data_IF_591426635638
#
_entry.id   IF_591426635638
#
_cell.length_a   1.000
_cell.length_b   1.000
_cell.length_c   1.000
_cell.angle_alpha   90.00
_cell.angle_beta   90.00
_cell.angle_gamma   90.00
#
_symmetry.space_group_name_H-M   'P 1'
#
loop_
_entity.id
_entity.type
_entity.pdbx_description
1 polymer ?
#
# COMPACT_ATOMS: atom_id res chain seq x y z
N UNK A 1 -4.19 -38.82 -4.90
CA UNK A 1 -4.14 -38.14 -3.78
C UNK A 1 -4.05 -36.79 -4.83
N UNK A 2 -3.15 -36.40 -5.51
CA UNK A 2 -2.51 -35.39 -6.26
C UNK A 2 -3.21 -34.74 -6.97
N UNK A 3 -4.08 -35.60 -8.06
CA UNK A 3 -5.18 -35.13 -8.81
C UNK A 3 -6.00 -34.19 -8.20
N UNK A 4 -6.32 -34.31 -6.79
CA UNK A 4 -7.30 -32.91 -5.57
C UNK A 4 -6.40 -32.02 -5.46
N UNK A 5 -5.30 -32.28 -5.25
CA UNK A 5 -4.28 -31.11 -4.68
C UNK A 5 -4.42 -30.11 -6.31
N UNK A 6 -3.82 -30.99 -7.36
CA UNK A 6 -3.33 -29.47 -8.16
C UNK A 6 -4.75 -29.09 -8.46
N UNK A 7 -5.92 -29.61 -8.86
CA UNK A 7 -7.22 -29.20 -9.29
C UNK A 7 -7.26 -27.91 -8.18
N UNK A 8 -7.50 -28.18 -6.72
CA UNK A 8 -8.06 -26.78 -5.84
C UNK A 8 -6.57 -25.78 -6.41
N UNK A 9 -5.44 -26.55 -6.04
CA UNK A 9 -4.55 -25.50 -6.42
C UNK A 9 -5.11 -24.37 -7.72
N UNK A 10 -5.09 -24.86 -9.14
CA UNK A 10 -5.62 -24.16 -10.26
C UNK A 10 -6.68 -23.30 -9.91
N UNK A 11 -7.52 -24.10 -9.06
CA UNK A 11 -9.00 -23.05 -8.90
C UNK A 11 -8.18 -22.05 -8.13
N UNK A 12 -7.66 -22.29 -7.07
CA UNK A 12 -7.04 -20.93 -6.56
C UNK A 12 -6.34 -19.32 -6.59
N UNK A 13 -5.72 -20.30 -7.90
CA UNK A 13 -4.68 -19.43 -8.63
C UNK A 13 -5.33 -18.95 -9.89
N UNK A 14 -6.78 -19.33 -10.58
CA UNK A 14 -7.89 -18.69 -11.45
C UNK A 14 -8.00 -17.49 -10.66
N UNK A 15 -8.65 -17.49 -9.20
CA UNK A 15 -9.38 -16.77 -8.91
C UNK A 15 -8.23 -15.80 -8.08
N UNK A 16 -7.40 -15.85 -7.40
CA UNK A 16 -6.37 -14.73 -7.68
C UNK A 16 -5.47 -14.00 -9.06
N UNK A 17 -5.77 -14.76 -9.64
CA UNK A 17 -5.69 -14.12 -11.33
C UNK A 17 -6.49 -13.00 -11.68
N UNK A 18 -7.67 -13.53 -11.66
CA UNK A 18 -8.67 -12.17 -11.86
C UNK A 18 -8.82 -11.42 -10.88
N UNK A 19 -8.60 -11.52 -9.64
CA UNK A 19 -8.07 -10.07 -8.47
C UNK A 19 -6.58 -9.47 -9.29
N UNK A 20 -6.06 -10.10 -9.42
CA UNK A 20 -4.31 -9.39 -9.80
C UNK A 20 -5.00 -8.75 -10.90
N UNK A 21 -5.81 -9.46 -11.69
CA UNK A 21 -6.00 -8.42 -13.46
C UNK A 21 -6.63 -7.32 -13.11
N UNK A 22 -7.97 -7.44 -12.22
CA UNK A 22 -8.31 -5.97 -11.79
C UNK A 22 -7.60 -5.04 -11.23
N UNK A 23 -6.48 -5.50 -10.36
CA UNK A 23 -5.88 -4.71 -9.57
C UNK A 23 -4.97 -4.07 -10.94
N UNK A 24 -4.04 -4.89 -12.13
CA UNK A 24 -3.66 -3.89 -13.15
C UNK A 24 -4.46 -3.08 -13.60
N UNK A 25 -5.53 -3.20 -14.07
CA UNK A 25 -6.63 -2.21 -14.73
C UNK A 25 -6.69 -1.17 -13.88
N UNK A 26 -6.63 -1.06 -12.85
CA UNK A 26 -6.95 -0.18 -11.17
C UNK A 26 -5.67 0.68 -11.69
N UNK A 27 -4.74 0.03 -11.46
CA UNK A 27 -3.27 0.77 -11.95
C UNK A 27 -2.82 0.99 -13.16
N UNK A 28 -3.13 0.61 -14.04
CA UNK A 28 -3.78 1.45 -15.64
C UNK A 28 -4.10 2.77 -15.50
N UNK A 29 -5.20 2.68 -14.97
CA UNK A 29 -6.19 3.91 -14.99
C UNK A 29 -5.66 4.86 -14.07
N UNK A 30 -5.52 4.51 -13.07
CA UNK A 30 -4.36 5.45 -11.59
C UNK A 30 -2.68 6.27 -12.57
N UNK A 31 -2.20 5.11 -13.43
CA UNK A 31 -1.23 5.87 -14.15
C UNK A 31 -1.77 6.87 -15.23
N UNK A 32 -2.62 6.37 -16.14
CA UNK A 32 -3.73 7.64 -16.44
C UNK A 32 -4.33 8.19 -16.70
N UNK A 33 -4.79 8.78 -14.86
CA UNK A 33 -5.06 9.51 -14.16
C UNK A 33 -4.19 10.52 -14.03
N UNK A 34 -2.64 10.64 -13.80
CA UNK A 34 -1.37 11.38 -13.59
C UNK A 34 -0.72 11.36 -14.69
N UNK A 35 -1.26 11.13 -16.03
CA UNK A 35 0.13 10.97 -16.77
C UNK A 35 -1.05 11.84 -18.42
N UNK A 36 -2.04 11.30 -18.84
CA UNK A 36 -2.52 11.44 -20.06
C UNK A 36 -4.28 12.21 -19.93
N UNK A 37 -4.49 11.84 -18.64
CA UNK A 37 -6.20 12.11 -18.40
C UNK A 37 -6.33 13.66 -18.56
N UNK A 38 -7.58 14.42 -18.83
CA UNK A 38 -8.32 15.12 -19.52
C UNK A 38 -8.60 16.14 -17.96
N UNK A 39 -8.64 16.68 -17.84
CA UNK A 39 -8.89 17.78 -16.56
C UNK A 39 -10.14 17.57 -16.47
N UNK A 40 -11.50 17.55 -17.12
CA UNK A 40 -12.29 17.40 -16.45
C UNK A 40 -12.41 15.81 -16.37
N UNK A 41 -11.89 14.68 -16.59
CA UNK A 41 -11.96 13.57 -16.75
C UNK A 41 -11.77 12.75 -15.26
N UNK A 42 -11.86 13.72 -13.86
CA UNK A 42 -12.03 13.30 -12.76
C UNK A 42 -12.61 12.43 -12.11
N UNK A 43 -14.08 13.30 -12.19
CA UNK A 43 -15.83 12.25 -12.42
C UNK A 43 -15.66 11.16 -12.70
N UNK A 44 -15.51 10.81 -13.56
CA UNK A 44 -15.77 9.87 -14.47
C UNK A 44 -14.49 8.82 -14.03
N UNK A 45 -13.12 8.83 -14.03
CA UNK A 45 -11.89 8.20 -13.54
C UNK A 45 -12.76 8.16 -12.13
N UNK A 46 -12.85 8.71 -11.13
CA UNK A 46 -13.49 8.52 -9.72
C UNK A 46 -14.25 7.32 -9.96
N UNK A 47 -15.35 7.45 -10.57
CA UNK A 47 -16.29 5.93 -10.66
C UNK A 47 -15.86 4.75 -10.89
N UNK A 48 -14.75 4.79 -11.99
CA UNK A 48 -14.24 3.72 -13.04
C UNK A 48 -13.23 3.04 -11.50
N UNK A 49 -12.74 3.93 -11.12
CA UNK A 49 -11.68 3.20 -10.00
C UNK A 49 -12.44 2.72 -8.67
N UNK A 50 -13.37 3.19 -8.38
CA UNK A 50 -14.65 3.02 -7.12
C UNK A 50 -14.86 1.35 -7.56
N UNK A 51 -15.58 1.33 -9.13
CA UNK A 51 -16.29 0.41 -9.01
C UNK A 51 -15.36 -1.06 -9.49
N UNK A 52 -13.87 -0.57 -9.46
CA UNK A 52 -13.40 -1.98 -9.74
C UNK A 52 -12.39 -1.96 -8.58
N UNK A 53 -12.34 -1.54 -7.67
CA UNK A 53 -12.16 -1.60 -5.91
C UNK A 53 -12.55 -2.57 -5.49
N UNK A 54 -14.67 -2.15 -5.85
CA UNK A 54 -15.30 -2.65 -5.33
C UNK A 54 -15.62 -4.24 -5.45
N UNK A 55 -15.21 -4.35 -6.97
CA UNK A 55 -15.25 -5.98 -7.86
C UNK A 55 -13.88 -6.76 -7.04
N UNK A 56 -12.49 -6.33 -6.72
CA UNK A 56 -11.38 -6.23 -6.26
C UNK A 56 -11.67 -6.84 -5.02
N UNK A 57 -12.12 -6.02 -4.33
CA UNK A 57 -12.10 -6.26 -2.68
C UNK A 57 -13.74 -7.81 -2.41
N UNK A 58 -14.64 -7.23 -3.43
CA UNK A 58 -15.67 -9.00 -3.03
C UNK A 58 -14.32 -9.85 -3.71
N UNK A 59 -13.74 -10.41 -4.58
CA UNK A 59 -12.66 -11.20 -5.60
C UNK A 59 -11.63 -11.69 -4.83
N UNK A 60 -11.08 -10.70 -3.61
CA UNK A 60 -10.28 -10.80 -2.82
C UNK A 60 -10.95 -11.61 -1.05
N UNK A 61 -11.87 -10.87 -0.74
CA UNK A 61 -12.34 -11.27 0.33
C UNK A 61 -13.90 -12.73 -0.28
N UNK A 62 -14.06 -13.51 -0.95
CA UNK A 62 -14.45 -14.30 -1.66
C UNK A 62 -14.18 -15.54 -0.83
N UNK A 63 -15.23 -16.31 -0.02
CA UNK A 63 -15.15 -17.37 1.08
C UNK A 63 -14.73 -18.75 0.24
N UNK A 64 -14.43 -18.86 -0.82
CA UNK A 64 -14.09 -20.00 -1.38
C UNK A 64 -12.50 -20.09 -1.55
N UNK A 65 -11.87 -18.93 -1.46
CA UNK A 65 -10.29 -18.85 -1.12
C UNK A 65 -9.88 -19.38 0.28
N UNK A 66 -10.76 -18.71 1.06
CA UNK A 66 -10.45 -19.59 2.94
C UNK A 66 -10.76 -21.48 2.48
N UNK A 67 -11.69 -21.83 2.23
CA UNK A 67 -11.92 -22.92 1.58
C UNK A 67 -10.55 -23.83 0.70
N UNK A 68 -10.23 -23.40 -0.15
CA UNK A 68 -9.20 -23.71 -1.09
C UNK A 68 -8.20 -23.46 0.14
N UNK A 69 -7.79 -22.32 0.73
CA UNK A 69 -6.09 -23.05 1.42
C UNK A 69 -6.55 -23.72 2.25
N UNK A 70 -7.39 -23.92 3.36
CA UNK A 70 -7.77 -24.92 4.17
C UNK A 70 -7.87 -26.07 3.42
N UNK A 71 -8.05 -26.29 2.61
CA UNK A 71 -7.85 -27.64 1.76
C UNK A 71 -6.31 -27.60 1.23
N UNK A 72 -5.72 -26.87 0.55
CA UNK A 72 -4.65 -27.05 0.24
C UNK A 72 -3.54 -27.71 1.63
N UNK A 73 -3.66 -26.89 2.28
CA UNK A 73 -2.84 -26.90 3.90
C UNK A 73 -2.15 -27.62 4.05
N UNK A 74 -2.58 -29.32 4.78
CA UNK A 74 -2.19 -30.66 4.99
C UNK A 74 -1.09 -30.74 3.75
N UNK A 75 -1.67 -30.71 2.58
CA UNK A 75 -0.29 -30.91 1.46
C UNK A 75 0.93 -30.17 1.65
N UNK A 76 0.42 -28.85 1.98
CA UNK A 76 1.53 -27.43 2.23
C UNK A 76 2.46 -27.74 3.07
N UNK A 77 2.14 -28.21 4.32
CA UNK A 77 2.79 -28.60 5.58
C UNK A 77 3.70 -29.42 5.70
N UNK A 78 3.91 -30.39 4.99
CA UNK A 78 4.43 -31.21 4.17
C UNK A 78 5.46 -30.95 3.62
N UNK A 79 5.61 -29.67 2.39
CA UNK A 79 6.72 -29.12 1.70
C UNK A 79 7.95 -28.50 2.56
N UNK A 80 9.08 -28.46 1.92
CA UNK A 80 9.71 -27.44 2.27
C UNK A 80 9.19 -25.78 2.63
N UNK A 81 9.46 -24.98 3.60
CA UNK A 81 9.18 -23.48 3.27
C UNK A 81 9.20 -22.60 2.05
N UNK A 82 10.58 -22.84 1.37
CA UNK A 82 10.44 -22.45 0.52
C UNK A 82 10.22 -22.70 -0.69
N UNK A 83 9.18 -23.68 -0.84
CA UNK A 83 8.79 -24.55 -1.91
C UNK A 83 7.44 -23.48 -2.55
N UNK A 84 7.59 -23.36 -3.84
CA UNK A 84 6.28 -22.00 -4.25
C UNK A 84 5.28 -22.08 -3.93
N UNK A 85 4.50 -23.93 -3.57
CA UNK A 85 2.99 -23.98 -3.58
C UNK A 85 3.07 -23.65 -1.87
N UNK A 86 3.91 -24.03 -1.21
CA UNK A 86 4.09 -23.79 0.68
C UNK A 86 4.00 -22.16 0.70
N UNK A 87 4.63 -21.55 -0.05
CA UNK A 87 5.14 -20.06 -0.20
C UNK A 87 3.28 -19.02 -0.18
N UNK A 88 3.09 -19.63 -1.47
CA UNK A 88 1.56 -19.69 -2.43
C UNK A 88 0.40 -19.18 -1.18
N UNK A 89 0.21 -20.42 -0.76
CA UNK A 89 -0.67 -20.84 0.56
C UNK A 89 -0.24 -19.64 1.34
N UNK A 90 0.90 -19.56 1.89
CA UNK A 90 1.41 -19.08 3.52
C UNK A 90 1.26 -17.78 3.09
N UNK A 91 1.44 -17.09 2.07
CA UNK A 91 1.28 -15.46 2.02
C UNK A 91 -0.21 -15.44 1.73
N UNK A 92 -0.68 -16.15 0.64
CA UNK A 92 -2.32 -15.67 0.68
C UNK A 92 -2.96 -15.94 1.89
N UNK A 93 -2.77 -16.83 2.20
CA UNK A 93 -3.72 -17.00 3.33
C UNK A 93 -3.56 -15.81 4.26
N UNK A 94 -1.94 -15.35 4.79
CA UNK A 94 -2.25 -14.31 5.54
C UNK A 94 -3.18 -12.92 4.98
N UNK A 95 -2.80 -12.78 3.75
CA UNK A 95 -3.40 -11.75 2.96
C UNK A 95 -4.80 -11.43 2.64
N UNK A 96 -5.51 -12.81 2.88
CA UNK A 96 -6.77 -13.02 3.12
C UNK A 96 -7.32 -13.12 4.16
N UNK A 97 -7.04 -13.74 5.23
CA UNK A 97 -7.14 -13.00 6.63
C UNK A 97 -7.30 -12.09 7.05
N UNK A 98 -6.32 -10.66 6.31
CA UNK A 98 -5.86 -9.60 6.90
C UNK A 98 -7.28 -9.19 6.28
N UNK A 99 -7.48 -9.14 5.14
CA UNK A 99 -8.53 -8.45 4.11
C UNK A 99 -10.23 -8.80 4.96
N UNK A 100 -10.60 -9.85 5.30
CA UNK A 100 -11.73 -10.48 5.83
C UNK A 100 -11.92 -9.41 7.20
N UNK A 101 -10.81 -9.41 7.77
CA UNK A 101 -11.20 -8.42 9.19
C UNK A 101 -11.44 -7.08 9.15
N UNK A 102 -11.30 -6.18 7.90
CA UNK A 102 -11.55 -5.30 8.15
C UNK A 102 -13.07 -5.34 7.07
N UNK A 103 -14.17 -4.88 7.86
CA UNK A 103 -15.81 -4.54 7.51
C UNK A 103 -15.70 -3.81 6.37
N UNK A 104 -16.55 -4.65 5.65
CA UNK A 104 -16.87 -3.42 3.93
C UNK A 104 -17.42 -2.43 4.54
N UNK A 105 -18.42 -2.14 4.86
CA UNK A 105 -18.74 -0.62 5.49
C UNK A 105 -17.61 0.51 5.98
N UNK A 106 -16.76 -0.11 6.75
CA UNK A 106 -15.99 0.64 6.97
C UNK A 106 -14.73 0.72 6.20
N UNK A 107 -13.90 -0.04 5.76
CA UNK A 107 -13.26 0.03 4.63
C UNK A 107 -13.68 1.52 3.33
N UNK A 108 -15.61 1.20 2.76
CA UNK A 108 -15.89 2.39 2.31
C UNK A 108 -16.03 3.55 2.78
N UNK A 109 -16.28 3.40 4.05
CA UNK A 109 -16.36 5.24 4.66
C UNK A 109 -15.05 5.53 5.10
N UNK A 110 -14.10 4.42 5.10
CA UNK A 110 -12.26 5.47 5.32
C UNK A 110 -11.73 5.74 4.02
N UNK A 111 -12.38 5.05 3.25
CA UNK A 111 -11.90 5.55 1.78
C UNK A 111 -12.61 7.12 1.11
N UNK A 112 -14.05 7.17 1.37
CA UNK A 112 -14.60 8.76 1.24
C UNK A 112 -14.37 9.60 1.51
N UNK A 113 -14.04 9.12 3.28
CA UNK A 113 -13.41 9.85 4.25
C UNK A 113 -11.51 10.33 3.62
N UNK A 114 -10.76 9.57 3.34
CA UNK A 114 -9.93 9.90 3.35
C UNK A 114 -9.55 11.14 1.14
N UNK A 115 -10.90 10.54 0.62
CA UNK A 115 -10.56 11.00 -0.50
C UNK A 115 -11.28 12.61 -0.26
N UNK A 116 -11.92 12.91 0.42
CA UNK A 116 -12.33 14.38 1.02
C UNK A 116 -11.79 15.09 2.09
N UNK A 117 -10.74 14.15 2.76
CA UNK A 117 -9.45 15.06 3.51
C UNK A 117 -8.16 15.23 2.38
N UNK A 118 -8.37 14.82 1.23
CA UNK A 118 -7.11 14.81 0.36
C UNK A 118 -7.38 16.14 -0.62
N UNK A 119 -9.04 15.67 -1.05
CA UNK A 119 -9.41 16.98 -1.44
C UNK A 119 -8.95 18.72 -1.04
N UNK A 120 -9.49 18.70 0.57
CA UNK A 120 -8.95 19.78 1.46
C UNK A 120 -7.59 19.88 1.52
N UNK A 121 -6.93 19.13 1.51
CA UNK A 121 -5.74 19.02 1.23
C UNK A 121 -5.35 19.84 0.44
N UNK A 122 -5.33 19.20 -0.86
CA UNK A 122 -4.22 20.19 -2.11
C UNK A 122 -5.24 21.30 -2.50
N UNK A 123 -6.03 22.21 -1.50
CA UNK A 123 -6.13 23.90 -1.63
C UNK A 123 -5.80 23.71 -0.40
N UNK A 124 -5.52 23.41 1.10
CA UNK A 124 -5.28 24.23 1.90
C UNK A 124 -3.34 23.83 1.99
N UNK A 125 -2.98 23.18 1.41
CA UNK A 125 -1.25 23.29 1.55
C UNK A 125 -0.28 24.17 0.82
N UNK A 126 -0.97 24.54 -0.11
CA UNK A 126 -0.71 26.08 -1.20
C UNK A 126 -0.62 26.98 -0.29
N UNK A 127 -1.89 27.18 0.56
CA UNK A 127 -2.43 28.27 1.47
C UNK A 127 -1.83 28.26 2.87
N UNK A 128 -1.29 27.06 3.27
CA UNK A 128 -0.52 27.27 4.98
C UNK A 128 -2.02 27.13 5.77
N UNK A 129 -2.85 26.79 5.08
CA UNK A 129 -3.97 26.49 5.93
C UNK A 129 -4.36 25.05 6.72
N UNK A 130 -3.36 25.06 7.55
CA UNK A 130 -3.39 23.87 9.09
C UNK A 130 -4.97 23.49 9.41
N UNK A 131 -5.73 24.72 9.96
CA UNK A 131 -7.13 24.20 10.46
C UNK A 131 -8.25 24.12 9.36
N UNK A 132 -8.12 24.01 8.24
CA UNK A 132 -9.28 23.32 7.25
C UNK A 132 -8.80 22.63 7.23
N UNK A 133 -7.34 21.57 7.35
CA UNK A 133 -6.90 19.79 7.46
C UNK A 133 -7.29 19.28 8.98
N UNK A 134 -7.34 20.44 9.98
CA UNK A 134 -7.04 19.99 11.19
C UNK A 134 -8.24 19.08 11.79
N UNK A 135 -9.06 18.68 11.00
CA UNK A 135 -10.68 18.55 11.56
C UNK A 135 -10.63 16.27 10.70
N UNK A 136 -10.29 16.94 9.40
CA UNK A 136 -9.67 15.78 8.91
C UNK A 136 -8.96 14.94 8.85
N UNK A 137 -7.94 15.39 9.77
CA UNK A 137 -6.58 14.61 10.31
C UNK A 137 -6.91 14.01 11.51
N UNK A 138 -7.94 14.47 12.25
CA UNK A 138 -8.39 13.87 13.90
C UNK A 138 -9.44 13.00 13.39
N UNK A 139 -10.13 12.85 12.71
CA UNK A 139 -11.22 11.78 11.85
C UNK A 139 -10.03 10.65 11.28
N UNK A 140 -9.45 10.76 10.78
CA UNK A 140 -8.22 9.94 9.95
C UNK A 140 -7.50 9.53 11.56
N UNK A 141 -7.16 9.99 11.90
CA UNK A 141 -6.31 9.46 13.27
C UNK A 141 -7.32 8.40 14.11
N UNK A 142 -8.84 8.82 14.49
CA UNK A 142 -9.71 7.96 14.87
C UNK A 142 -9.80 6.48 13.75
N UNK A 143 -10.27 7.01 12.77
CA UNK A 143 -10.36 5.65 11.91
C UNK A 143 -8.92 4.74 11.82
N UNK A 144 -8.18 5.34 11.49
CA UNK A 144 -6.57 4.54 11.80
C UNK A 144 -6.55 3.67 13.26
N UNK A 145 -6.64 4.20 14.06
CA UNK A 145 -6.79 3.44 15.33
C UNK A 145 -8.09 2.43 15.24
N UNK A 146 -9.32 2.58 14.77
CA UNK A 146 -10.22 1.71 15.02
C UNK A 146 -9.72 0.31 13.28
N UNK A 147 -9.08 0.84 12.59
CA UNK A 147 -8.20 0.42 11.68
C UNK A 147 -7.38 -0.86 12.50
N UNK A 148 -6.63 -0.48 13.51
CA UNK A 148 -5.60 -1.28 14.18
C UNK A 148 -6.48 -2.08 15.14
N UNK A 149 -7.55 -1.65 15.23
CA UNK A 149 -8.42 -2.57 16.51
C UNK A 149 -9.14 -3.86 16.03
N UNK A 150 -9.03 -4.02 14.43
CA UNK A 150 -9.63 -5.41 13.80
C UNK A 150 -8.46 -6.47 13.49
N UNK A 151 -7.19 -5.79 14.26
CA UNK A 151 -6.34 -6.93 14.53
C UNK A 151 -5.75 -6.87 15.66
N UNK A 152 -6.12 -7.47 16.88
CA UNK A 152 -5.88 -7.66 18.08
C UNK A 152 -4.80 -8.51 18.38
N UNK A 153 -4.10 -8.03 19.18
CA UNK A 153 -2.97 -8.65 19.82
C UNK A 153 -1.66 -8.11 19.76
N UNK A 154 -1.93 -6.69 19.04
CA UNK A 154 -0.66 -5.87 18.61
C UNK A 154 0.02 -5.54 20.33
N UNK A 155 1.35 -4.46 20.29
CA UNK A 155 1.92 -3.97 21.63
C UNK A 155 1.69 -2.99 21.17
N UNK A 156 1.70 -2.05 20.41
CA UNK A 156 1.49 -0.61 20.39
C UNK A 156 0.58 -0.62 18.69
N UNK A 157 -0.21 0.91 19.24
CA UNK A 157 -1.58 0.62 18.37
C UNK A 157 -0.70 0.82 16.80
N UNK A 158 0.48 0.96 16.63
CA UNK A 158 0.67 1.19 15.22
C UNK A 158 1.41 -0.02 14.50
N UNK A 159 1.44 -0.90 15.43
CA UNK A 159 1.90 -2.41 14.94
C UNK A 159 1.29 -3.27 13.72
N UNK A 160 -0.18 -3.01 13.63
CA UNK A 160 -1.12 -3.50 12.73
C UNK A 160 -0.57 -2.43 11.04
N UNK A 161 -1.30 -1.32 11.32
CA UNK A 161 -0.67 -0.44 10.47
C UNK A 161 1.15 -1.05 9.62
N UNK A 162 1.86 -0.96 10.49
CA UNK A 162 3.28 -1.36 10.29
C UNK A 162 3.05 -2.58 9.46
N UNK A 163 2.87 -3.56 9.82
CA UNK A 163 2.60 -4.59 9.29
C UNK A 163 2.08 -4.60 8.57
N UNK A 164 1.03 -4.00 7.85
CA UNK A 164 0.78 -3.64 6.33
C UNK A 164 1.28 -3.29 5.23
N UNK A 165 2.48 -2.61 5.86
CA UNK A 165 2.90 -1.81 5.07
C UNK A 165 4.53 -2.50 4.83
N UNK A 166 4.98 -3.27 5.62
CA UNK A 166 6.29 -3.87 5.66
C UNK A 166 6.27 -5.10 6.44
N UNK A 167 5.92 -6.57 6.05
CA UNK A 167 5.39 -7.63 6.77
C UNK A 167 6.59 -8.35 8.07
N UNK A 168 5.94 -8.01 9.16
CA UNK A 168 6.82 -8.20 10.36
C UNK A 168 7.90 -7.31 11.24
N UNK A 169 7.46 -6.04 10.60
CA UNK A 169 7.95 -4.99 11.23
C UNK A 169 6.69 -5.19 12.14
N UNK A 170 7.25 -3.91 13.47
CA UNK A 170 6.74 -3.37 14.40
C UNK A 170 7.53 -2.38 14.95
N UNK A 171 6.89 -1.08 16.02
CA UNK A 171 7.17 -0.39 16.65
C UNK A 171 8.62 -0.12 17.17
N UNK A 172 8.30 -1.64 18.20
CA UNK A 172 9.78 -2.13 19.10
C UNK A 172 11.28 -2.61 17.94
N UNK A 173 10.46 -2.94 16.88
CA UNK A 173 12.05 -3.18 15.75
C UNK A 173 12.29 -2.07 15.15
N UNK A 174 11.12 -0.77 14.78
CA UNK A 174 11.44 0.22 14.09
C UNK A 174 12.42 1.57 15.27
N UNK A 175 12.05 1.36 16.41
CA UNK A 175 12.04 2.60 16.84
C UNK A 175 14.18 2.18 16.95
N UNK A 176 15.11 0.98 17.80
CA UNK A 176 15.89 1.04 17.95
C UNK A 176 16.77 1.35 16.96
N UNK A 177 16.12 0.78 15.66
CA UNK A 177 16.95 1.18 14.33
C UNK A 177 17.24 2.47 14.19
N UNK A 178 15.58 3.82 14.45
CA UNK A 178 15.80 4.73 13.99
C UNK A 178 16.88 5.68 15.21
N UNK A 179 17.04 4.91 16.15
CA UNK A 179 18.14 5.52 17.12
C UNK A 179 19.00 5.50 16.75
N UNK A 180 19.45 4.35 16.16
CA UNK A 180 21.35 4.07 16.08
C UNK A 180 21.56 5.05 14.54
N UNK A 181 20.52 4.85 13.64
CA UNK A 181 19.99 6.02 12.43
C UNK A 181 20.37 7.26 12.70
N UNK A 182 19.88 7.71 14.14
CA UNK A 182 19.74 9.09 14.35
C UNK A 182 21.42 9.45 15.02
N UNK A 183 21.85 8.43 15.62
CA UNK A 183 23.21 8.57 16.44
C UNK A 183 23.99 8.97 15.32
N UNK A 184 24.30 8.01 14.39
CA UNK A 184 25.01 8.12 13.24
C UNK A 184 24.92 9.53 11.84
N UNK A 185 24.10 9.50 12.28
CA UNK A 185 23.41 10.48 10.73
C UNK A 185 23.06 11.65 11.39
N UNK A 186 22.63 12.32 12.72
CA UNK A 186 22.81 13.64 12.99
C UNK A 186 24.18 14.07 13.29
N UNK A 187 25.23 13.46 13.40
CA UNK A 187 26.14 14.39 13.66
C UNK A 187 27.27 14.84 11.83
N UNK A 188 27.30 13.64 11.65
CA UNK A 188 27.19 13.35 10.18
C UNK A 188 26.92 15.17 9.54
N UNK A 189 25.36 15.14 9.06
CA UNK A 189 24.59 16.11 8.63
C UNK A 189 25.02 17.60 9.74
N UNK A 190 25.43 17.43 10.87
CA UNK A 190 25.94 18.35 11.49
C UNK A 190 26.87 18.79 11.16
N UNK A 191 28.40 17.68 10.41
CA UNK A 191 29.27 17.74 10.32
C UNK A 191 29.55 18.67 8.91
N UNK A 192 28.60 18.22 7.89
CA UNK A 192 28.74 18.37 6.27
C UNK A 192 28.24 19.94 6.46
N UNK A 193 27.31 20.11 7.73
CA UNK A 193 26.38 21.70 7.24
C UNK A 193 26.97 22.94 7.97
N UNK A 194 28.02 22.86 8.85
CA UNK A 194 28.96 23.18 9.39
C UNK A 194 30.11 23.74 8.62
N UNK A 195 30.45 22.83 7.37
CA UNK A 195 31.21 23.33 6.09
C UNK A 195 30.77 23.88 5.20
N UNK A 196 31.68 24.83 4.20
CA UNK A 196 31.13 25.99 3.27
C UNK A 196 30.65 24.27 2.33
N UNK A 197 29.35 25.16 2.08
CA UNK A 197 28.43 24.55 0.95
C UNK A 197 29.46 24.17 -0.41
N UNK A 198 29.07 23.14 -0.78
CA UNK A 198 29.51 22.96 -2.15
C UNK A 198 29.10 24.12 -3.52
N UNK A 199 29.63 24.79 -4.70
CA UNK A 199 28.97 25.72 -5.17
C UNK A 199 28.43 24.34 -6.31
N UNK A 200 26.60 24.88 -5.93
CA UNK A 200 25.79 23.85 -6.57
C UNK A 200 24.96 25.11 -7.79
N UNK A 201 25.49 25.70 -7.97
CA UNK A 201 24.75 27.07 -9.36
C UNK A 201 24.74 26.25 -10.46
N UNK A 202 26.06 25.29 -10.68
CA UNK A 202 25.84 25.09 -12.10
C UNK A 202 24.49 23.90 -12.26
N UNK A 203 24.08 23.35 -11.19
CA UNK A 203 22.77 22.43 -11.04
C UNK A 203 21.46 23.22 -10.90
N UNK A 204 21.42 24.91 -10.90
CA UNK A 204 20.47 25.57 -11.13
C UNK A 204 20.50 26.14 -12.27
N UNK A 205 21.34 26.09 -13.24
CA UNK A 205 21.08 26.78 -14.75
C UNK A 205 20.22 26.38 -15.73
N UNK A 206 19.69 26.63 -16.64
CA UNK A 206 19.15 26.00 -17.77
C UNK A 206 19.77 25.00 -18.06
N UNK A 207 18.36 23.72 -18.12
CA UNK A 207 18.59 22.04 -18.94
C UNK A 207 17.67 21.89 -19.44
N UNK A 208 17.58 22.01 -21.34
CA UNK A 208 16.63 21.93 -21.80
C UNK A 208 15.66 20.28 -21.46
N UNK A 209 14.80 20.26 -21.48
CA UNK A 209 13.78 19.22 -20.13
C UNK A 209 14.12 18.05 -21.80
N UNK A 210 14.19 17.88 -23.04
CA UNK A 210 14.25 17.41 -23.94
C UNK A 210 15.43 16.56 -23.66
N UNK A 211 16.09 17.50 -23.55
CA UNK A 211 18.08 16.83 -23.81
C UNK A 211 18.50 16.07 -22.41
N UNK A 212 17.51 16.55 -20.69
CA UNK A 212 17.55 15.68 -19.36
C UNK A 212 16.61 14.25 -19.74
N UNK A 213 15.82 14.83 -20.67
CA UNK A 213 15.40 13.36 -21.08
C UNK A 213 15.68 12.57 -21.65
N UNK A 214 16.43 12.48 -23.16
CA UNK A 214 16.85 12.20 -23.33
C UNK A 214 18.11 11.37 -22.59
N UNK A 215 19.00 12.45 -22.27
CA UNK A 215 19.93 11.50 -20.91
C UNK A 215 19.68 10.69 -20.41
N UNK A 216 18.03 10.96 -19.06
CA UNK A 216 17.94 9.65 -18.98
C UNK A 216 17.53 8.66 -19.37
N UNK A 217 17.29 8.65 -20.73
CA UNK A 217 16.67 7.60 -21.06
C UNK A 217 18.13 6.68 -21.79
N UNK A 218 19.24 7.30 -21.75
CA UNK A 218 20.48 6.52 -22.26
C UNK A 218 21.27 6.03 -21.46
N UNK A 219 21.03 6.47 -20.03
CA UNK A 219 21.98 5.72 -18.85
C UNK A 219 21.23 4.51 -18.01
#
# INVERSE_FOLDING_TARGET
MTGTFEQKRAELVARLREYYDIHGAIALLSWDQTTYMPPKGAPARARQLATLQRIAHEKRTDPEIGRLLDALQPYTEQLPPNHDDAALVRVTRRQYEQAIKVPADFAAEFAAHTAEAYAAWTTARPADDFAAVKPYLQKTLEMSRTMADFFPGYQHIADPLIDLADFGMRADTIRPLFEELRQALAPLVKAIADRPQVDDSFLRCHYPATTQWAFGEAV
#
